data_IF_654195013780
#
_entry.id   IF_654195013780
#
_cell.length_a   1.000
_cell.length_b   1.000
_cell.length_c   1.000
_cell.angle_alpha   90.00
_cell.angle_beta   90.00
_cell.angle_gamma   90.00
#
_symmetry.space_group_name_H-M   'P 1'
#
loop_
_entity.id
_entity.type
_entity.pdbx_description
1 polymer ?
#
# COMPACT_ATOMS: atom_id res chain seq x y z
N UNK A 1 44.40 -34.32 1.40
CA UNK A 1 43.25 -35.24 2.27
C UNK A 1 42.58 -34.29 2.63
N UNK A 2 41.21 -33.87 1.47
CA UNK A 2 40.38 -33.02 2.51
C UNK A 2 39.07 -33.54 2.10
N UNK A 3 38.51 -33.60 3.69
CA UNK A 3 37.36 -34.04 4.24
C UNK A 3 36.39 -32.92 3.57
N UNK A 4 35.70 -32.98 2.67
CA UNK A 4 33.92 -32.79 2.64
C UNK A 4 33.20 -32.89 3.33
N UNK A 5 33.19 -32.04 4.28
CA UNK A 5 31.83 -32.30 5.36
C UNK A 5 30.32 -32.13 4.30
N UNK A 6 29.81 -32.95 4.33
CA UNK A 6 28.28 -33.06 3.41
C UNK A 6 27.30 -31.65 4.49
N UNK A 7 26.67 -30.58 3.43
CA UNK A 7 26.16 -29.95 3.67
C UNK A 7 24.71 -30.58 3.84
N UNK A 8 24.14 -31.17 4.78
CA UNK A 8 22.80 -31.83 5.25
C UNK A 8 22.20 -30.62 5.78
N UNK A 9 22.66 -29.85 6.32
CA UNK A 9 22.08 -28.47 7.08
C UNK A 9 20.82 -27.52 6.05
N UNK A 10 21.38 -27.31 5.30
CA UNK A 10 20.42 -26.63 4.65
C UNK A 10 18.88 -27.30 3.87
N UNK A 11 19.18 -28.96 3.44
CA UNK A 11 18.12 -29.26 2.35
C UNK A 11 16.98 -29.73 3.96
N UNK A 12 17.24 -30.19 4.68
CA UNK A 12 16.38 -30.25 6.25
C UNK A 12 15.71 -29.07 6.80
N UNK A 13 16.29 -27.85 6.85
CA UNK A 13 15.81 -26.84 6.97
C UNK A 13 14.70 -26.01 5.81
N UNK A 14 15.00 -26.16 4.67
CA UNK A 14 14.16 -26.10 3.17
C UNK A 14 12.99 -27.19 3.59
N UNK A 15 13.15 -28.47 3.49
CA UNK A 15 12.29 -29.14 3.85
C UNK A 15 11.34 -28.26 5.06
N UNK A 16 11.85 -28.58 5.79
CA UNK A 16 10.77 -27.92 7.33
C UNK A 16 10.60 -26.61 6.76
N UNK A 17 10.40 -25.45 6.30
CA UNK A 17 10.22 -24.36 5.77
C UNK A 17 8.85 -24.73 4.66
N UNK A 18 9.20 -25.53 3.51
CA UNK A 18 8.37 -25.71 2.81
C UNK A 18 7.18 -26.39 3.42
N UNK A 19 7.20 -27.51 4.72
CA UNK A 19 6.02 -28.31 5.17
C UNK A 19 5.11 -27.21 6.20
N UNK A 20 5.70 -26.20 6.35
CA UNK A 20 5.36 -24.67 7.15
C UNK A 20 4.59 -23.81 6.32
N UNK A 21 4.60 -23.52 4.95
CA UNK A 21 3.71 -22.84 3.98
C UNK A 21 1.89 -23.20 4.32
N UNK A 22 1.28 -22.40 3.91
CA UNK A 22 -0.23 -22.57 4.24
C UNK A 22 -0.56 -22.50 2.77
N UNK A 23 -1.28 -23.25 2.20
CA UNK A 23 -1.75 -23.49 0.76
C UNK A 23 -2.45 -22.02 -0.46
N UNK A 24 -2.83 -21.30 0.63
CA UNK A 24 -3.05 -19.97 -0.30
C UNK A 24 -2.29 -18.93 0.43
N UNK A 25 -1.06 -17.96 -0.72
CA UNK A 25 -0.65 -17.05 -0.49
C UNK A 25 -2.01 -15.74 -1.08
N UNK A 26 -2.10 -14.90 -0.33
CA UNK A 26 -3.10 -13.85 -0.70
C UNK A 26 -2.02 -12.45 -1.68
N UNK A 27 -2.88 -12.11 -2.67
CA UNK A 27 -2.22 -11.29 -3.77
C UNK A 27 -2.50 -9.76 -2.58
N UNK A 28 -1.49 -8.87 -2.75
CA UNK A 28 -2.02 -7.62 -2.48
C UNK A 28 -2.50 -6.79 -3.45
N UNK A 29 -3.10 -5.69 -3.02
CA UNK A 29 -3.81 -4.71 -3.80
C UNK A 29 -3.13 -3.51 -3.84
N UNK A 30 -2.38 -3.66 -5.21
CA UNK A 30 -1.43 -2.50 -5.87
C UNK A 30 -2.33 -1.28 -6.19
N UNK A 31 -2.24 -0.52 -5.58
CA UNK A 31 -2.95 0.59 -5.59
C UNK A 31 -1.89 2.09 -6.37
N UNK A 32 -1.22 1.68 -6.38
CA UNK A 32 0.02 3.00 -6.16
C UNK A 32 1.77 3.19 -7.14
N UNK A 33 1.56 1.85 -7.80
CA UNK A 33 2.78 1.95 -8.22
C UNK A 33 2.70 2.92 -9.55
N UNK A 34 1.73 3.42 -10.28
CA UNK A 34 1.85 4.19 -11.12
C UNK A 34 1.94 5.81 -10.66
N UNK A 35 1.87 6.02 -9.63
CA UNK A 35 1.54 6.97 -8.69
C UNK A 35 3.36 8.05 -8.74
N UNK A 36 4.22 6.93 -8.15
CA UNK A 36 5.52 7.55 -7.86
C UNK A 36 6.22 7.56 -8.63
N UNK A 37 6.18 7.49 -10.08
CA UNK A 37 6.69 7.83 -10.89
C UNK A 37 6.07 9.21 -11.73
N UNK A 38 4.83 9.64 -11.62
CA UNK A 38 4.26 10.54 -12.16
C UNK A 38 4.35 11.60 -11.14
N UNK A 39 4.71 11.71 -9.47
CA UNK A 39 5.03 12.76 -8.69
C UNK A 39 6.86 12.94 -8.93
N UNK A 40 7.78 11.81 -9.15
CA UNK A 40 9.11 12.41 -9.52
C UNK A 40 9.56 13.05 -10.95
N UNK A 41 8.51 12.95 -11.58
CA UNK A 41 8.56 13.38 -13.40
C UNK A 41 8.18 14.88 -12.67
N UNK A 42 6.89 14.82 -12.45
CA UNK A 42 6.36 16.48 -12.48
C UNK A 42 6.76 17.19 -11.42
N UNK A 43 7.05 16.53 -10.64
CA UNK A 43 8.60 17.21 -9.58
C UNK A 43 9.65 17.88 -9.84
N UNK A 44 10.08 17.53 -10.60
CA UNK A 44 10.86 17.77 -11.59
C UNK A 44 10.78 18.31 -12.76
N UNK A 45 9.70 18.35 -13.85
CA UNK A 45 9.44 19.31 -14.84
C UNK A 45 8.56 20.46 -14.00
N UNK A 46 8.21 20.52 -12.58
CA UNK A 46 7.72 22.23 -12.13
C UNK A 46 9.18 22.85 -12.01
N UNK A 47 9.99 22.41 -10.92
CA UNK A 47 11.25 22.77 -10.88
C UNK A 47 11.92 23.32 -11.80
N UNK A 48 12.12 22.19 -12.83
CA UNK A 48 12.59 23.12 -14.32
C UNK A 48 11.90 24.10 -15.11
N UNK A 49 10.84 24.18 -14.87
CA UNK A 49 9.57 25.46 -15.24
C UNK A 49 10.17 26.30 -14.23
N UNK A 50 10.19 26.37 -13.33
CA UNK A 50 10.49 27.24 -12.21
C UNK A 50 12.21 27.77 -12.28
N UNK A 51 13.25 27.23 -12.54
CA UNK A 51 14.72 27.70 -13.24
C UNK A 51 14.61 28.29 -14.66
N UNK A 52 13.77 28.07 -15.56
CA UNK A 52 13.82 28.81 -16.59
C UNK A 52 13.33 29.83 -16.79
N UNK A 53 12.21 29.82 -16.15
CA UNK A 53 11.35 31.20 -15.71
C UNK A 53 12.23 32.06 -15.15
N UNK A 54 12.96 31.92 -13.74
CA UNK A 54 14.06 32.57 -13.19
C UNK A 54 14.95 33.70 -14.26
N UNK A 55 15.61 33.00 -15.20
CA UNK A 55 16.74 32.73 -16.05
C UNK A 55 16.12 33.79 -17.26
N UNK A 56 15.23 33.74 -17.04
CA UNK A 56 14.41 34.25 -18.84
C UNK A 56 14.25 35.87 -17.85
N UNK A 57 13.28 35.56 -16.33
CA UNK A 57 13.06 37.08 -15.65
C UNK A 57 14.46 37.62 -15.18
N UNK A 58 15.25 37.07 -15.41
CA UNK A 58 16.73 38.16 -15.13
C UNK A 58 17.03 38.46 -16.28
N UNK A 59 16.93 37.87 -17.73
CA UNK A 59 17.47 38.61 -18.98
C UNK A 59 16.60 39.81 -19.31
N UNK A 60 15.31 39.37 -18.95
CA UNK A 60 14.41 40.27 -19.84
C UNK A 60 13.51 40.69 -18.31
N UNK A 61 13.99 41.73 -17.24
CA UNK A 61 13.25 42.07 -16.30
C UNK A 61 11.52 42.47 -16.54
N UNK A 62 10.28 42.49 -15.88
CA UNK A 62 9.07 42.68 -16.42
C UNK A 62 9.07 44.36 -16.40
N UNK A 63 8.44 44.91 -17.23
CA UNK A 63 8.40 46.20 -16.45
C UNK A 63 6.39 46.69 -16.01
N UNK A 64 6.31 47.45 -15.40
CA UNK A 64 5.24 48.05 -14.70
C UNK A 64 4.86 47.61 -12.95
N UNK A 65 3.95 47.88 -12.77
CA UNK A 65 4.01 48.20 -11.35
C UNK A 65 3.34 46.94 -10.76
N UNK A 66 3.33 45.76 -11.38
CA UNK A 66 3.23 44.61 -10.93
C UNK A 66 4.21 44.10 -11.01
N UNK A 67 5.86 44.24 -10.99
CA UNK A 67 7.34 43.62 -11.14
C UNK A 67 7.02 42.20 -10.36
N UNK A 68 6.27 42.31 -9.26
CA UNK A 68 6.73 40.93 -8.00
C UNK A 68 5.64 39.80 -8.98
N UNK A 69 4.74 39.98 -9.00
CA UNK A 69 3.47 38.73 -9.52
C UNK A 69 4.40 37.41 -10.20
N UNK A 70 5.62 37.82 -11.37
CA UNK A 70 6.21 36.60 -12.15
C UNK A 70 7.03 35.75 -11.30
N UNK A 71 7.51 36.76 -9.83
CA UNK A 71 8.60 36.14 -8.92
C UNK A 71 7.48 34.95 -8.00
N UNK A 72 6.51 35.96 -7.64
CA UNK A 72 5.80 34.64 -6.83
C UNK A 72 5.39 33.46 -7.86
N UNK A 73 4.67 33.53 -8.57
CA UNK A 73 4.19 32.78 -9.21
C UNK A 73 5.22 31.33 -9.08
N UNK A 74 6.28 31.70 -9.84
CA UNK A 74 7.88 31.44 -10.08
C UNK A 74 8.36 30.41 -8.67
N UNK A 75 8.32 31.27 -7.20
CA UNK A 75 8.86 30.28 -5.90
C UNK A 75 7.25 29.90 -5.83
N UNK A 76 6.15 30.09 -6.32
CA UNK A 76 4.93 28.82 -5.90
C UNK A 76 5.29 27.85 -6.29
N UNK A 77 5.41 27.67 -8.00
CA UNK A 77 5.62 26.65 -8.79
C UNK A 77 6.87 25.90 -8.24
N UNK A 78 8.06 26.38 -8.30
CA UNK A 78 9.05 25.79 -7.13
C UNK A 78 9.06 25.05 -6.51
N UNK A 79 8.70 25.70 -5.27
CA UNK A 79 7.93 24.60 -4.02
C UNK A 79 6.75 24.14 -3.81
N UNK A 80 5.88 24.20 -5.26
CA UNK A 80 4.64 22.55 -5.62
C UNK A 80 6.25 21.65 -5.82
N UNK A 81 6.82 21.76 -6.83
CA UNK A 81 7.58 21.07 -7.42
C UNK A 81 8.44 20.53 -6.45
N UNK A 82 9.62 21.01 -5.20
CA UNK A 82 9.74 20.17 -4.76
C UNK A 82 8.88 19.32 -3.20
N UNK A 83 8.16 20.17 -3.26
CA UNK A 83 7.23 19.21 -2.42
C UNK A 83 6.45 17.66 -3.07
N UNK A 84 6.57 17.40 -4.19
CA UNK A 84 6.18 16.81 -5.17
C UNK A 84 6.88 15.79 -5.20
N UNK A 85 8.37 16.46 -5.76
CA UNK A 85 9.48 15.72 -5.45
C UNK A 85 10.11 14.86 -4.67
N UNK A 86 9.88 15.71 -3.13
CA UNK A 86 10.33 14.87 -1.93
C UNK A 86 9.18 13.75 -1.65
N UNK A 87 7.60 13.67 -1.85
CA UNK A 87 6.59 12.76 -1.72
C UNK A 87 6.98 11.71 -2.31
N UNK A 88 7.51 11.72 -3.51
CA UNK A 88 7.84 11.29 -4.90
C UNK A 88 9.12 9.81 -4.12
N UNK A 89 10.25 10.39 -4.16
CA UNK A 89 11.60 9.92 -2.92
C UNK A 89 11.08 9.38 -1.80
N UNK A 90 10.20 9.65 -0.97
CA UNK A 90 9.71 9.22 0.07
C UNK A 90 8.67 7.87 -0.35
N UNK A 91 8.31 8.08 -1.46
CA UNK A 91 7.09 7.07 -1.70
C UNK A 91 8.33 5.64 -2.24
N UNK A 92 9.04 6.24 -2.99
CA UNK A 92 10.59 5.56 -3.50
C UNK A 92 10.75 4.50 -2.57
N UNK A 93 11.59 5.44 -1.49
CA UNK A 93 11.99 4.79 -0.35
C UNK A 93 11.32 3.72 0.28
N UNK A 94 9.98 4.01 0.41
CA UNK A 94 8.57 3.07 0.67
C UNK A 94 8.36 1.83 0.05
N UNK A 95 8.81 1.86 -0.92
CA UNK A 95 8.39 0.74 -2.34
C UNK A 95 10.11 -0.43 -2.18
N UNK A 96 10.96 0.17 -1.63
CA UNK A 96 12.59 -0.76 -1.18
C UNK A 96 12.13 -1.57 -0.30
N UNK A 97 11.03 -1.58 0.81
CA UNK A 97 10.66 -2.34 2.04
C UNK A 97 9.84 -3.71 1.20
N UNK A 98 10.50 -4.95 1.41
CA UNK A 98 9.94 -6.09 1.16
C UNK A 98 8.68 -6.25 0.95
N UNK A 99 8.04 -6.86 0.30
CA UNK A 99 6.16 -7.09 0.52
C UNK A 99 6.31 -8.10 1.93
N UNK A 100 5.20 -7.54 2.33
CA UNK A 100 5.27 -8.98 3.29
C UNK A 100 4.14 -9.78 3.13
N UNK A 101 4.54 -11.33 3.37
CA UNK A 101 3.61 -12.70 2.63
C UNK A 101 2.88 -12.87 3.56
N UNK A 102 1.56 -12.66 3.39
CA UNK A 102 0.34 -13.64 4.19
C UNK A 102 -0.30 -15.03 3.12
N UNK A 103 -0.30 -15.87 4.19
CA UNK A 103 -0.71 -16.97 3.69
C UNK A 103 -1.67 -17.66 5.06
N UNK A 104 -2.84 -18.24 4.06
CA UNK A 104 -3.62 -18.74 4.66
C UNK A 104 -4.56 -20.24 4.62
N UNK A 105 -5.27 -20.77 5.46
CA UNK A 105 -5.41 -22.21 5.30
C UNK A 105 -6.09 -22.54 4.33
N UNK A 106 -7.14 -21.61 4.08
CA UNK A 106 -8.47 -21.78 2.54
C UNK A 106 -8.87 -20.37 2.55
N UNK A 107 -9.11 -20.65 1.25
CA UNK A 107 -10.06 -19.70 0.32
C UNK A 107 -10.99 -20.37 -0.79
N UNK A 108 -11.98 -20.12 -0.90
CA UNK A 108 -12.94 -19.08 -0.46
C UNK A 108 -13.30 -19.32 1.73
N UNK A 109 -13.41 -18.06 2.50
CA UNK A 109 -13.30 -18.33 3.35
C UNK A 109 -15.34 -18.17 3.90
N UNK A 110 -15.68 -19.39 4.55
CA UNK A 110 -16.93 -19.55 4.89
C UNK A 110 -17.05 -18.42 6.03
N UNK A 111 -18.12 -17.66 5.92
CA UNK A 111 -18.87 -17.02 7.19
C UNK A 111 -19.12 -17.48 8.36
N UNK A 112 -18.60 -16.84 9.52
CA UNK A 112 -17.94 -17.95 10.92
C UNK A 112 -16.72 -18.54 10.76
N UNK A 113 -16.44 -19.00 9.81
CA UNK A 113 -15.07 -19.50 9.83
C UNK A 113 -13.78 -19.52 10.57
N UNK A 114 -13.15 -19.98 11.37
CA UNK A 114 -12.00 -19.99 12.09
C UNK A 114 -10.66 -20.74 10.68
N UNK A 115 -10.02 -19.21 10.69
CA UNK A 115 -8.66 -19.49 9.53
C UNK A 115 -7.60 -19.64 10.10
N UNK A 116 -6.45 -19.90 9.91
CA UNK A 116 -5.16 -20.17 10.22
C UNK A 116 -4.23 -19.06 9.54
N UNK A 117 -3.82 -18.45 9.85
CA UNK A 117 -3.08 -17.31 9.12
C UNK A 117 -1.57 -17.44 9.49
N UNK A 118 -0.53 -17.30 8.27
CA UNK A 118 1.03 -16.84 8.42
C UNK A 118 1.35 -15.87 7.79
N UNK A 119 1.94 -14.76 8.36
CA UNK A 119 2.50 -13.42 8.37
C UNK A 119 4.35 -13.49 8.46
N UNK A 120 4.94 -13.76 7.38
CA UNK A 120 6.18 -13.30 7.09
C UNK A 120 6.70 -12.25 6.45
N UNK A 121 7.64 -11.64 7.08
CA UNK A 121 8.36 -10.23 6.42
C UNK A 121 9.65 -10.58 5.96
N UNK A 122 10.19 -10.74 5.03
CA UNK A 122 11.73 -10.56 4.81
C UNK A 122 12.47 -9.26 4.99
N UNK A 123 13.53 -9.45 5.54
CA UNK A 123 14.72 -8.43 5.59
C UNK A 123 15.29 -7.80 4.19
N UNK A 124 16.34 -6.62 4.35
CA UNK A 124 16.50 -6.33 4.93
C UNK A 124 15.29 -5.11 6.01
N UNK A 125 14.94 -5.52 7.14
CA UNK A 125 14.15 -4.24 7.66
C UNK A 125 13.93 -3.98 9.16
N UNK A 126 14.33 -2.92 9.83
CA UNK A 126 13.91 -3.01 11.44
C UNK A 126 12.46 -2.65 11.68
N UNK A 127 11.88 -3.34 11.75
CA UNK A 127 10.28 -2.87 12.17
C UNK A 127 10.33 -2.66 13.97
N UNK A 128 9.75 -1.58 14.05
CA UNK A 128 9.32 -1.07 15.48
C UNK A 128 7.88 -1.46 15.61
N UNK A 129 6.80 -1.91 14.88
CA UNK A 129 5.73 -2.97 14.76
C UNK A 129 5.41 -3.18 13.70
N UNK A 130 4.12 -4.16 13.59
CA UNK A 130 3.80 -5.28 12.52
C UNK A 130 2.32 -5.38 13.05
N UNK A 131 1.65 -4.70 12.63
CA UNK A 131 -0.05 -5.26 13.05
C UNK A 131 -0.74 -5.37 11.73
N UNK A 132 -2.01 -6.47 12.04
CA UNK A 132 -2.73 -6.66 10.34
C UNK A 132 -4.32 -6.53 11.67
N UNK A 133 -4.93 -6.03 10.36
CA UNK A 133 -6.64 -5.98 11.01
C UNK A 133 -7.13 -6.88 10.13
N UNK A 134 -7.88 -7.52 10.22
CA UNK A 134 -9.59 -7.97 9.36
C UNK A 134 -9.87 -7.18 9.46
N UNK A 135 -10.60 -6.75 8.38
CA UNK A 135 -11.81 -5.17 7.68
C UNK A 135 -12.80 -5.91 6.68
N UNK A 136 -14.32 -5.58 7.04
CA UNK A 136 -15.07 -5.37 6.03
C UNK A 136 -15.64 -3.91 5.59
N UNK A 137 -15.21 -3.42 4.47
CA UNK A 137 -15.72 -2.33 4.17
C UNK A 137 -16.95 -2.56 3.10
N UNK A 138 -17.69 -1.33 3.13
CA UNK A 138 -18.84 -1.71 2.46
C UNK A 138 -18.76 -0.40 0.90
N UNK A 139 -18.00 -0.66 0.14
CA UNK A 139 -18.06 0.42 -0.76
C UNK A 139 -19.24 0.86 -1.90
N UNK A 140 -19.75 2.69 -1.75
CA UNK A 140 -20.68 2.81 -2.63
C UNK A 140 -20.53 3.13 -3.59
N UNK A 141 -20.54 3.31 -5.10
CA UNK A 141 -20.51 3.53 -6.66
C UNK A 141 -21.79 4.70 -6.22
N UNK A 142 -21.17 5.92 -6.54
CA UNK A 142 -22.28 7.37 -7.10
C UNK A 142 -21.56 7.57 -7.84
N UNK A 143 -22.48 7.54 -9.21
CA UNK A 143 -22.44 8.75 -10.28
C UNK A 143 -22.77 9.92 -10.28
N UNK A 144 -21.85 10.59 -10.32
CA UNK A 144 -22.51 12.01 -10.02
C UNK A 144 -21.87 12.63 -11.58
N UNK A 145 -23.29 13.96 -11.73
CA UNK A 145 -22.60 14.91 -13.18
C UNK A 145 -23.03 16.30 -12.59
N UNK A 146 -21.69 16.40 -12.98
CA UNK A 146 -20.92 17.96 -12.91
C UNK A 146 -21.84 19.00 -14.48
N UNK A 147 -21.91 19.88 -14.60
CA UNK A 147 -22.38 20.90 -15.51
C UNK A 147 -21.00 21.82 -15.24
N UNK A 148 -20.49 22.35 -16.26
CA UNK A 148 -19.27 22.85 -16.79
C UNK A 148 -20.25 24.36 -16.76
N UNK A 149 -19.09 25.28 -16.96
CA UNK A 149 -19.47 26.55 -17.33
C UNK A 149 -20.12 26.85 -18.74
N UNK A 150 -19.35 25.79 -19.49
CA UNK A 150 -19.87 25.62 -20.78
C UNK A 150 -20.82 25.03 -21.41
N UNK A 151 -21.36 24.52 -20.54
CA UNK A 151 -22.66 23.38 -20.61
C UNK A 151 -22.14 22.33 -20.98
N UNK A 152 -21.02 21.37 -20.84
CA UNK A 152 -21.27 20.38 -20.82
C UNK A 152 -21.27 19.69 -19.49
N UNK A 153 -21.91 18.09 -19.39
CA UNK A 153 -22.17 18.04 -18.34
C UNK A 153 -20.94 16.44 -18.30
N UNK A 154 -20.20 16.04 -17.61
CA UNK A 154 -18.99 15.36 -17.06
C UNK A 154 -19.83 14.44 -15.89
N UNK A 155 -19.66 13.47 -16.71
CA UNK A 155 -19.84 12.24 -15.47
C UNK A 155 -18.66 11.39 -14.72
N UNK A 156 -18.65 11.33 -12.89
CA UNK A 156 -17.79 10.82 -12.61
C UNK A 156 -18.17 10.25 -11.48
N UNK A 157 -17.44 8.74 -11.33
CA UNK A 157 -17.44 7.99 -10.25
C UNK A 157 -17.01 8.60 -8.77
N UNK A 158 -17.83 8.59 -7.67
CA UNK A 158 -17.70 8.81 -6.53
C UNK A 158 -17.66 7.42 -5.78
N UNK A 159 -16.52 7.07 -4.90
CA UNK A 159 -16.79 6.02 -4.00
C UNK A 159 -16.78 6.43 -2.65
N UNK A 160 -17.60 6.53 -1.93
CA UNK A 160 -18.20 6.56 -0.60
C UNK A 160 -17.60 4.61 0.04
N UNK A 161 -17.03 4.88 1.16
CA UNK A 161 -16.37 3.80 2.31
C UNK A 161 -17.09 3.78 4.09
N UNK A 162 -17.95 2.90 4.00
CA UNK A 162 -18.45 2.65 5.08
C UNK A 162 -17.90 1.32 5.93
N UNK A 163 -17.30 1.73 7.02
CA UNK A 163 -16.21 0.26 7.94
C UNK A 163 -17.57 -0.14 8.21
N UNK A 164 -17.95 -1.91 8.33
CA UNK A 164 -18.65 -3.06 8.67
C UNK A 164 -18.30 -3.50 10.19
N UNK A 165 -17.08 -3.92 9.89
CA UNK A 165 -16.10 -4.53 11.05
C UNK A 165 -14.85 -4.22 10.88
N UNK A 166 -14.03 -4.08 12.07
CA UNK A 166 -12.90 -3.92 11.85
C UNK A 166 -12.49 -5.22 13.35
N UNK A 167 -11.39 -5.85 13.19
CA UNK A 167 -10.61 -6.35 14.40
C UNK A 167 -9.15 -6.38 13.89
N UNK A 168 -8.16 -5.98 15.18
CA UNK A 168 -7.15 -6.38 15.40
C UNK A 168 -6.84 -7.91 15.91
N UNK A 169 -6.10 -8.27 14.57
CA UNK A 169 -5.93 -9.59 14.64
C UNK A 169 -3.96 -9.75 15.31
N UNK A 170 -3.48 -8.72 15.25
CA UNK A 170 -1.64 -8.97 15.07
C UNK A 170 -1.34 -7.68 15.69
N UNK A 171 -0.49 -7.57 17.18
CA UNK A 171 0.22 -6.48 17.06
C UNK A 171 1.59 -6.85 18.05
N UNK A 172 2.54 -6.87 17.03
CA UNK A 172 4.19 -7.41 17.41
C UNK A 172 4.85 -6.53 17.29
N UNK A 173 5.59 -6.67 17.78
CA UNK A 173 7.31 -5.71 18.10
C UNK A 173 7.91 -6.29 17.35
N UNK A 174 8.17 -6.67 15.71
CA UNK A 174 9.87 -7.57 15.89
C UNK A 174 10.89 -6.74 15.99
N UNK A 175 11.71 -7.61 16.34
CA UNK A 175 13.24 -7.01 16.27
C UNK A 175 13.36 -7.31 14.88
N UNK A 176 15.14 -6.36 14.69
CA UNK A 176 15.70 -6.02 13.12
C UNK A 176 15.51 -7.72 12.44
N UNK A 177 14.97 -7.47 11.33
CA UNK A 177 15.04 -8.67 10.23
C UNK A 177 16.60 -8.41 9.78
N UNK A 178 17.23 -9.09 9.47
CA UNK A 178 18.33 -9.15 8.80
C UNK A 178 18.38 -9.36 7.11
N UNK A 179 19.04 -9.00 6.34
CA UNK A 179 19.12 -9.07 4.72
C UNK A 179 18.61 -11.04 4.31
N UNK A 180 19.16 -11.83 4.95
CA UNK A 180 18.91 -13.26 4.50
C UNK A 180 17.84 -13.99 5.98
N UNK A 181 17.01 -13.20 6.65
CA UNK A 181 16.28 -13.60 7.53
C UNK A 181 14.77 -13.33 6.84
N UNK A 182 14.01 -14.06 7.94
CA UNK A 182 12.71 -13.31 8.04
C UNK A 182 12.05 -13.51 9.04
N UNK A 183 11.08 -12.50 9.51
CA UNK A 183 10.31 -12.67 10.63
C UNK A 183 9.03 -13.39 10.08
N UNK A 184 8.39 -14.42 11.19
CA UNK A 184 7.42 -15.08 10.54
C UNK A 184 6.36 -15.25 11.71
N UNK A 185 5.22 -15.07 11.90
CA UNK A 185 4.17 -15.49 13.19
C UNK A 185 2.94 -16.20 12.33
N UNK A 186 2.57 -17.40 13.03
CA UNK A 186 1.68 -18.14 12.64
C UNK A 186 0.41 -17.49 14.17
N UNK A 187 -0.72 -17.21 13.48
CA UNK A 187 -2.10 -17.26 14.47
C UNK A 187 -3.81 -17.53 13.47
N UNK A 188 -4.12 -17.46 14.36
CA UNK A 188 -6.14 -17.92 13.95
C UNK A 188 -6.71 -16.30 14.52
N UNK A 189 -7.47 -16.03 12.91
CA UNK A 189 -8.58 -14.92 12.98
C UNK A 189 -9.96 -15.79 13.12
N UNK A 190 -10.88 -15.38 13.09
CA UNK A 190 -12.45 -15.58 12.62
C UNK A 190 -13.31 -14.69 11.99
N UNK A 191 -13.72 -15.27 10.65
CA UNK A 191 -15.22 -14.31 10.25
C UNK A 191 -16.10 -14.51 11.02
N UNK A 192 -16.78 -13.15 11.47
CA UNK A 192 -17.91 -13.30 12.20
C UNK A 192 -18.83 -14.03 11.77
N UNK A 193 -19.86 -14.50 12.17
CA UNK A 193 -20.52 -14.99 12.12
C UNK A 193 -22.35 -14.43 11.41
N UNK A 194 -21.92 -13.22 12.20
CA UNK A 194 -22.89 -12.24 11.13
C UNK A 194 -22.32 -11.25 10.15
N UNK A 195 -21.42 -11.92 10.12
CA UNK A 195 -20.29 -10.97 8.54
C UNK A 195 -21.35 -11.59 7.34
N UNK A 196 -21.33 -10.17 6.84
CA UNK A 196 -21.96 -10.57 5.59
C UNK A 196 -20.79 -10.93 4.30
N UNK A 197 -21.32 -11.88 3.86
CA UNK A 197 -20.06 -12.73 2.56
C UNK A 197 -19.89 -11.09 1.43
N UNK A 198 -18.56 -11.34 0.81
CA UNK A 198 -17.99 -10.40 -0.28
C UNK A 198 -19.08 -10.65 -1.25
N UNK A 199 -19.67 -9.30 -1.48
CA UNK A 199 -20.12 -9.22 -2.74
C UNK A 199 -20.07 -8.00 -3.66
N UNK A 200 -19.94 -8.15 -5.11
CA UNK A 200 -19.53 -7.17 -5.69
C UNK A 200 -20.83 -6.76 -7.04
N UNK A 201 -21.34 -5.48 -7.05
CA UNK A 201 -22.24 -5.20 -8.04
C UNK A 201 -21.67 -3.96 -8.67
N UNK A 202 -22.37 -3.29 -9.80
CA UNK A 202 -22.16 -2.54 -10.22
C UNK A 202 -22.26 -0.83 -9.30
N UNK A 203 -22.80 -1.10 -8.46
CA UNK A 203 -22.43 0.55 -7.56
C UNK A 203 -22.40 -0.19 -5.49
N UNK A 204 -22.00 -1.44 -5.26
CA UNK A 204 -22.05 -1.89 -4.12
C UNK A 204 -21.04 -2.85 -4.38
N UNK A 205 -19.92 -2.68 -3.32
CA UNK A 205 -19.43 -3.62 -3.29
C UNK A 205 -18.96 -4.19 -1.72
N UNK A 206 -18.84 -4.99 -1.28
CA UNK A 206 -18.30 -5.62 0.21
C UNK A 206 -17.22 -6.45 0.07
N UNK A 207 -15.85 -5.41 0.61
CA UNK A 207 -15.00 -6.32 0.55
C UNK A 207 -14.13 -6.56 1.96
N UNK A 208 -14.07 -8.26 2.06
CA UNK A 208 -13.03 -8.17 3.32
C UNK A 208 -11.61 -8.10 2.78
N UNK A 209 -10.43 -7.52 3.84
CA UNK A 209 -9.10 -7.57 3.63
C UNK A 209 -8.62 -7.70 4.65
N UNK A 210 -7.00 -8.17 4.83
CA UNK A 210 -6.49 -8.11 6.34
C UNK A 210 -5.64 -6.71 5.45
N UNK A 211 -5.00 -5.42 6.05
CA UNK A 211 -4.87 -4.83 6.38
C UNK A 211 -3.26 -4.70 7.16
N UNK A 212 -2.31 -4.85 6.60
CA UNK A 212 -0.85 -5.21 7.70
C UNK A 212 -0.25 -4.09 6.96
N UNK A 213 0.17 -3.61 8.62
CA UNK A 213 0.99 -2.05 8.85
C UNK A 213 2.36 -2.12 9.37
N UNK A 214 2.91 -1.63 8.91
CA UNK A 214 3.95 -1.99 9.42
C UNK A 214 5.32 -0.46 9.71
N UNK A 215 5.38 -0.34 10.57
CA UNK A 215 5.95 0.89 11.21
C UNK A 215 7.66 0.42 11.33
N UNK A 216 8.66 1.29 10.38
CA UNK A 216 9.72 1.09 10.22
C UNK A 216 10.67 2.11 10.82
N UNK A 217 12.00 1.30 11.48
CA UNK A 217 12.52 2.25 11.94
C UNK A 217 13.57 3.31 10.60
N UNK A 218 13.50 4.95 10.58
CA UNK A 218 14.22 5.37 9.61
C UNK A 218 13.61 5.22 8.45
N UNK A 219 12.19 4.15 7.80
CA UNK A 219 11.60 4.46 6.88
C UNK A 219 10.83 4.90 7.13
N UNK A 220 9.81 4.94 5.68
CA UNK A 220 8.32 5.32 5.41
C UNK A 220 7.71 3.90 5.83
N UNK A 221 7.15 4.09 6.91
CA UNK A 221 5.87 3.04 7.25
C UNK A 221 5.25 2.76 6.07
N UNK A 222 4.67 1.43 6.40
CA UNK A 222 3.80 0.54 5.43
C UNK A 222 2.72 0.28 5.19
N UNK A 223 1.81 0.28 4.22
CA UNK A 223 0.18 -0.49 4.43
C UNK A 223 0.24 -1.21 3.50
N UNK A 224 -0.36 -2.61 3.56
CA UNK A 224 -0.55 -3.61 2.34
C UNK A 224 -2.20 -4.02 2.97
N UNK A 225 -2.74 -3.71 2.00
CA UNK A 225 -4.06 -4.07 1.60
C UNK A 225 -3.75 -6.02 1.28
N UNK A 226 -4.83 -7.25 1.59
CA UNK A 226 -4.66 -8.10 1.34
C UNK A 226 -6.19 -8.57 0.95
N UNK A 227 -6.88 -8.46 0.09
CA UNK A 227 -8.03 -8.94 -0.05
C UNK A 227 -8.33 -10.64 -0.20
N UNK A 228 -9.42 -10.44 0.57
CA UNK A 228 -10.34 -11.93 1.08
C UNK A 228 -11.54 -12.01 0.68
N UNK A 229 -11.69 -13.25 -0.33
CA UNK A 229 -13.21 -13.90 -0.65
C UNK A 229 -14.03 -14.42 0.28
N UNK A 230 -14.74 -13.79 0.97
CA UNK A 230 -15.71 -14.60 2.13
C UNK A 230 -17.25 -14.74 1.36
N UNK A 231 -17.37 -16.41 1.46
CA UNK A 231 -18.63 -16.44 1.63
C UNK A 231 -19.63 -17.07 2.41
N UNK A 232 -20.85 -17.53 1.59
CA UNK A 232 -21.89 -17.98 2.50
C UNK A 232 -22.01 -19.37 2.89
N UNK A 233 -22.28 -19.87 4.23
CA UNK A 233 -22.11 -20.95 4.67
C UNK A 233 -22.92 -21.93 3.75
N UNK A 234 -23.88 -21.75 3.17
CA UNK A 234 -24.90 -22.35 2.21
C UNK A 234 -24.43 -22.57 0.96
N UNK A 235 -23.22 -21.89 0.47
CA UNK A 235 -22.73 -22.06 -0.69
C UNK A 235 -22.08 -23.63 -1.05
#
# INVERSE_FOLDING_TARGET
MESSEPSIGTSAIEAERSARRLPVRLKREHPWGRAIGCALFMGLFLMGLAGGALVLARRMPPEGDNQWVPYAVMVAFGLCGVLLFLSGVHQWFASRVRETIVEIDVEPIPVGATVSMCVRQEGPVTLESLRANLRCVERRHEWNTRNDSDGNTESYKTTKEKELFQQNILDEHPESVATEEFWEKSLTFQIPPTGQPSFESADLEIVWMIEVWGKVRRWPDFMHPYILKVVDQRA
#
